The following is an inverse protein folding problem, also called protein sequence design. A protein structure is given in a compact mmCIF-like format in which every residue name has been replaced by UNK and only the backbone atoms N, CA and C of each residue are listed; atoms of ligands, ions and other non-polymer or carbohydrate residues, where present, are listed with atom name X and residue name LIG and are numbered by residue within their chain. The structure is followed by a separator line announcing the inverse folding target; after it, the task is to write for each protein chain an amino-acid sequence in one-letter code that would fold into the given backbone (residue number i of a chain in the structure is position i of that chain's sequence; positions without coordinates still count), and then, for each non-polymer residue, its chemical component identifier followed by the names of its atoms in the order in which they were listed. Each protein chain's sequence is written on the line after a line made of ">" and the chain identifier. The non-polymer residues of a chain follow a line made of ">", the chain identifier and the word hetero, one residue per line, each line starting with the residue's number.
data_IF_001693221295
#
_entry.id   IF_001693221295
#
_cell.length_a   1.000
_cell.length_b   1.000
_cell.length_c   1.000
_cell.angle_alpha   90.00
_cell.angle_beta   90.00
_cell.angle_gamma   90.00
#
_symmetry.space_group_name_H-M   'P 1'
#
loop_
_entity.id
_entity.type
_entity.pdbx_description
1 polymer ?
#
# COMPACT_ATOMS: atom_id res chain seq x y z
N UNK A 1 -18.88 10.33 7.46
CA UNK A 1 -19.46 11.66 8.13
C UNK A 1 -19.83 11.26 9.37
N UNK A 2 -20.24 10.42 9.93
CA UNK A 2 -20.40 9.98 11.67
C UNK A 2 -18.83 10.07 12.67
N UNK A 3 -18.07 9.16 11.86
CA UNK A 3 -16.77 8.97 11.76
C UNK A 3 -16.11 10.10 12.53
N UNK A 4 -15.75 11.26 11.29
CA UNK A 4 -14.89 12.58 11.11
C UNK A 4 -15.53 13.49 12.98
N UNK A 5 -16.85 13.46 12.87
CA UNK A 5 -18.05 13.93 14.07
C UNK A 5 -17.71 13.65 15.25
N UNK A 6 -17.49 12.13 15.28
CA UNK A 6 -17.08 11.50 16.87
C UNK A 6 -15.78 11.40 17.00
N UNK A 7 -14.83 11.78 16.48
CA UNK A 7 -13.38 11.86 16.89
C UNK A 7 -13.29 13.77 17.30
N UNK A 8 -14.10 14.08 18.07
CA UNK A 8 -13.79 15.40 18.66
C UNK A 8 -12.59 15.24 19.79
N UNK A 9 -11.97 14.81 20.32
CA UNK A 9 -10.86 14.53 21.30
C UNK A 9 -9.35 14.59 20.67
N UNK A 10 -9.67 15.22 19.31
CA UNK A 10 -8.17 14.92 18.67
C UNK A 10 -7.51 13.88 17.61
N UNK A 11 -7.75 13.74 16.62
CA UNK A 11 -7.71 12.89 15.35
C UNK A 11 -8.59 12.92 14.47
N UNK A 12 -9.23 13.78 14.28
CA UNK A 12 -10.38 14.02 13.39
C UNK A 12 -9.82 13.25 11.71
N UNK A 13 -8.67 13.87 11.22
CA UNK A 13 -7.92 13.45 10.25
C UNK A 13 -7.72 11.99 9.98
N UNK A 14 -7.26 11.37 11.16
CA UNK A 14 -6.72 9.94 10.84
C UNK A 14 -8.12 9.35 10.82
N UNK A 15 -9.63 9.34 11.46
CA UNK A 15 -10.80 9.19 11.20
C UNK A 15 -11.17 9.25 10.17
N UNK A 16 -11.38 10.26 9.67
CA UNK A 16 -11.65 10.78 8.04
C UNK A 16 -10.72 9.96 7.10
N UNK A 17 -9.40 9.51 6.88
CA UNK A 17 -8.27 8.83 5.97
C UNK A 17 -9.17 7.23 6.30
N UNK A 18 -8.96 7.02 7.23
CA UNK A 18 -9.74 5.07 7.49
C UNK A 18 -10.48 5.34 7.40
N UNK A 19 -11.78 6.35 6.57
CA UNK A 19 -13.25 6.06 6.45
C UNK A 19 -13.17 6.47 4.84
N UNK A 20 -11.94 6.83 4.24
CA UNK A 20 -11.71 7.43 2.51
C UNK A 20 -10.89 6.18 2.38
N UNK A 21 -10.40 5.62 2.76
CA UNK A 21 -9.42 4.17 2.61
C UNK A 21 -10.33 3.04 2.86
N UNK A 22 -11.19 2.76 3.30
CA UNK A 22 -12.20 1.64 3.25
C UNK A 22 -13.25 2.23 2.10
N UNK A 23 -13.77 3.09 1.76
CA UNK A 23 -14.71 3.88 0.48
C UNK A 23 -13.53 2.64 -0.89
N UNK A 24 -12.53 3.00 -0.71
CA UNK A 24 -11.49 3.15 -1.97
C UNK A 24 -11.13 1.31 -1.93
N UNK A 25 -10.99 0.90 -0.72
CA UNK A 25 -11.19 -0.84 -0.49
C UNK A 25 -11.93 -1.30 -1.29
N UNK A 26 -13.01 -0.81 -0.92
CA UNK A 26 -14.18 -1.67 -1.71
C UNK A 26 -14.41 -1.28 -3.52
N UNK A 27 -14.30 0.09 -3.86
CA UNK A 27 -14.19 0.42 -5.08
C UNK A 27 -13.02 -0.71 -5.72
N UNK A 28 -11.97 -1.29 -5.20
CA UNK A 28 -10.36 -1.73 -5.86
C UNK A 28 -11.04 -3.31 -5.71
N UNK A 29 -11.86 -3.60 -5.09
CA UNK A 29 -12.12 -4.90 -4.77
C UNK A 29 -13.52 -5.28 -6.13
N UNK A 30 -13.78 -3.85 -6.54
CA UNK A 30 -14.81 -4.23 -7.44
C UNK A 30 -14.38 -3.80 -9.10
N UNK A 31 -13.05 -4.12 -8.64
CA UNK A 31 -12.02 -3.79 -10.36
C UNK A 31 -12.08 -2.14 -10.44
N UNK A 32 -12.35 -1.13 -9.79
CA UNK A 32 -11.87 -0.09 -9.86
C UNK A 32 -10.85 0.61 -8.97
N UNK A 33 -9.59 1.20 -9.42
CA UNK A 33 -8.72 1.72 -8.63
C UNK A 33 -8.82 2.99 -8.35
N UNK A 34 -9.05 3.67 -7.63
CA UNK A 34 -9.19 4.87 -6.77
C UNK A 34 -8.02 5.56 -6.47
N UNK A 35 -7.20 6.50 -7.00
CA UNK A 35 -5.63 7.15 -6.60
C UNK A 35 -6.61 8.40 -5.79
N UNK A 36 -6.55 8.26 -4.24
CA UNK A 36 -7.72 9.55 -3.47
C UNK A 36 -6.75 10.49 -3.09
N UNK A 37 -5.61 9.69 -2.56
CA UNK A 37 -4.40 10.35 -1.25
C UNK A 37 -3.95 11.72 -2.49
N UNK A 38 -3.43 12.73 -1.54
CA UNK A 38 -2.64 13.62 -1.90
C UNK A 38 -2.01 14.30 -0.69
N UNK A 39 -0.82 15.01 -1.39
CA UNK A 39 0.27 15.97 -0.41
C UNK A 39 -0.64 16.85 0.68
N UNK A 40 -1.55 17.06 0.42
CA UNK A 40 -2.94 17.83 1.18
C UNK A 40 -4.01 16.58 1.52
N UNK A 41 -4.39 16.01 1.66
CA UNK A 41 -5.31 14.79 1.85
C UNK A 41 -4.53 13.49 2.35
N UNK A 42 -4.41 13.14 3.53
CA UNK A 42 -4.39 11.94 3.90
C UNK A 42 -2.65 11.17 3.13
N UNK A 43 -2.14 12.31 3.76
CA UNK A 43 -0.48 12.02 2.68
C UNK A 43 0.19 10.52 2.83
N UNK A 44 0.65 9.83 2.26
CA UNK A 44 1.32 8.26 2.69
C UNK A 44 2.64 8.79 2.03
N UNK A 45 3.59 8.38 3.53
CA UNK A 45 5.70 8.92 2.94
C UNK A 45 5.71 7.75 2.70
N UNK A 46 5.95 6.86 1.36
CA UNK A 46 6.42 5.60 1.12
C UNK A 46 7.74 5.39 0.80
N UNK A 47 8.16 6.81 0.59
CA UNK A 47 9.91 7.15 0.14
C UNK A 47 10.46 7.13 1.03
N UNK A 48 9.93 7.12 2.60
CA UNK A 48 10.47 7.02 4.06
C UNK A 48 11.30 5.64 3.55
N UNK A 49 10.90 4.51 3.37
CA UNK A 49 11.37 3.01 3.14
C UNK A 49 12.91 2.94 2.11
N UNK A 50 12.91 5.02 1.28
CA UNK A 50 13.89 4.29 0.36
C UNK A 50 15.17 4.72 0.57
N UNK A 51 16.60 3.96 0.71
CA UNK A 51 17.66 4.37 1.00
C UNK A 51 18.05 5.90 0.64
N UNK A 52 18.91 6.45 0.53
CA UNK A 52 19.41 7.71 0.08
C UNK A 52 19.66 7.37 -1.65
N UNK A 53 18.66 8.62 -2.53
CA UNK A 53 19.00 8.36 -4.14
C UNK A 53 18.08 6.84 -4.69
N UNK A 54 17.66 6.38 -3.47
CA UNK A 54 16.86 5.00 -3.93
C UNK A 54 15.12 5.35 -4.27
N UNK A 55 14.28 4.81 -5.61
CA UNK A 55 13.39 4.54 -5.62
C UNK A 55 12.66 3.26 -5.82
N UNK A 56 13.18 2.66 -4.68
CA UNK A 56 12.50 0.55 -4.54
C UNK A 56 10.91 1.01 -4.32
N UNK A 57 10.84 1.39 -3.09
CA UNK A 57 9.33 1.93 -2.57
C UNK A 57 8.78 2.63 -3.17
N UNK A 58 7.13 2.61 -3.17
CA UNK A 58 6.10 3.36 -3.83
C UNK A 58 4.57 3.08 -3.39
N UNK A 59 4.21 4.03 -3.38
CA UNK A 59 2.62 4.08 -2.95
C UNK A 59 2.26 2.88 -4.55
N UNK A 60 0.90 2.36 -4.05
CA UNK A 60 0.24 1.87 -4.34
C UNK A 60 -1.18 1.69 -3.93
N UNK A 61 -1.79 2.71 -4.82
CA UNK A 61 -3.29 2.60 -4.36
C UNK A 61 -4.35 1.63 -3.82
N UNK A 62 -4.05 0.65 -5.43
CA UNK A 62 -4.83 -0.50 -4.65
C UNK A 62 -3.66 -1.62 -4.49
N UNK A 63 -2.65 -1.52 -4.23
CA UNK A 63 -2.00 -2.86 -3.87
C UNK A 63 -1.06 -3.41 -4.86
N UNK A 64 -0.28 -4.31 -4.28
CA UNK A 64 0.37 -5.22 -5.19
C UNK A 64 -0.24 -6.83 -4.97
N UNK A 65 -0.85 -7.00 -5.76
CA UNK A 65 -1.42 -8.26 -6.02
C UNK A 65 -0.76 -9.49 -5.77
N UNK A 66 -0.14 -10.64 -4.98
CA UNK A 66 0.93 -11.73 -6.08
C UNK A 66 2.36 -11.55 -6.09
N UNK A 67 2.72 -10.25 -5.06
CA UNK A 67 4.27 -9.89 -5.32
C UNK A 67 5.18 -11.16 -5.56
N UNK A 68 6.45 -11.37 -6.05
CA UNK A 68 7.43 -12.20 -5.89
C UNK A 68 7.92 -11.99 -4.32
N UNK A 69 7.47 -12.85 -3.41
CA UNK A 69 8.12 -12.86 -2.11
C UNK A 69 9.53 -14.16 -2.25
N UNK A 70 9.87 -14.04 -0.84
CA UNK A 70 10.84 -15.72 -0.39
C UNK A 70 9.64 -16.38 -0.05
N UNK A 71 8.27 -15.76 0.48
CA UNK A 71 7.61 -17.21 0.87
C UNK A 71 6.57 -17.40 -0.43
N UNK A 72 6.69 -16.69 -1.31
CA UNK A 72 5.87 -16.77 -2.63
C UNK A 72 6.90 -16.64 -4.12
N UNK A 73 8.07 -17.31 -4.12
CA UNK A 73 8.91 -17.06 -5.27
C UNK A 73 8.30 -17.21 -6.68
N UNK A 74 6.95 -17.70 -7.06
CA UNK A 74 6.46 -17.73 -8.17
C UNK A 74 5.80 -16.71 -8.50
N UNK A 75 5.09 -15.65 -7.57
CA UNK A 75 4.42 -14.72 -7.52
C UNK A 75 3.19 -15.23 -8.04
N UNK A 76 2.93 -16.53 -7.89
CA UNK A 76 1.46 -16.93 -8.60
C UNK A 76 0.46 -16.69 -7.40
N UNK A 77 -0.79 -16.85 -6.86
CA UNK A 77 -1.75 -16.93 -5.61
C UNK A 77 -2.43 -17.72 -6.26
N UNK A 78 -2.94 -19.17 -5.10
CA UNK A 78 -4.12 -19.58 -5.43
C UNK A 78 -5.33 -19.41 -5.33
N UNK A 79 -5.94 -18.14 -5.23
CA UNK A 79 -7.53 -17.42 -5.34
C UNK A 79 -6.57 -15.85 -6.13
N UNK A 80 -8.08 -15.02 -6.55
CA UNK A 80 -7.64 -13.91 -6.52
C UNK A 80 -7.82 -13.21 -5.16
N UNK A 81 -6.70 -12.64 -4.65
CA UNK A 81 -5.97 -11.86 -3.71
C UNK A 81 -6.59 -10.10 -4.00
N UNK A 82 -7.28 -9.41 -3.53
CA UNK A 82 -7.55 -8.39 -4.05
C UNK A 82 -6.29 -7.51 -3.06
N UNK A 83 -5.85 -6.32 -4.26
CA UNK A 83 -4.93 -5.72 -3.53
C UNK A 83 -5.35 -4.97 -2.34
N UNK A 84 -3.92 -4.48 -1.16
CA UNK A 84 -4.44 -3.94 -0.43
C UNK A 84 -3.91 -2.51 0.08
N UNK A 85 -4.34 -1.34 -0.18
CA UNK A 85 -3.86 0.24 -0.23
C UNK A 85 -2.15 0.11 0.32
N UNK A 86 -1.53 0.50 0.28
CA UNK A 86 0.17 0.44 0.72
C UNK A 86 0.85 1.10 -0.01
N UNK A 87 2.17 1.04 0.69
CA UNK A 87 3.79 1.34 0.22
C UNK A 87 4.34 -0.38 -0.37
N UNK A 88 4.73 -0.58 -1.59
CA UNK A 88 5.59 -1.67 -2.00
C UNK A 88 6.51 -1.50 -2.66
N UNK A 89 7.55 -2.48 -2.69
CA UNK A 89 8.84 -2.31 -3.39
C UNK A 89 8.48 -2.38 -4.49
N UNK A 90 9.46 -1.81 -5.73
CA UNK A 90 9.84 -2.74 -7.04
C UNK A 90 11.35 -3.25 -6.91
N UNK A 91 11.35 -4.48 -6.35
CA UNK A 91 12.43 -5.21 -6.83
C UNK A 91 13.30 -5.15 -7.99
N UNK A 92 14.57 -5.05 -8.09
CA UNK A 92 14.86 -4.99 -9.44
C UNK A 92 15.61 -6.51 -9.81
N UNK A 93 15.82 -6.60 -11.01
CA UNK A 93 15.88 -8.47 -11.63
C UNK A 93 17.16 -9.27 -11.24
N UNK A 94 18.09 -8.09 -10.58
CA UNK A 94 19.33 -9.31 -9.66
C UNK A 94 19.16 -9.38 -8.68
N UNK A 95 17.45 -9.40 -8.04
CA UNK A 95 17.37 -8.95 -6.77
C UNK A 95 16.05 -9.31 -6.74
N UNK A 96 15.36 -9.97 -7.34
CA UNK A 96 13.85 -10.12 -7.77
C UNK A 96 12.80 -10.30 -6.34
N UNK A 97 13.31 -11.40 -5.35
CA UNK A 97 12.29 -11.55 -4.58
C UNK A 97 12.29 -10.55 -3.12
N UNK A 98 10.98 -10.10 -2.76
CA UNK A 98 11.07 -9.22 -1.57
C UNK A 98 11.13 -10.21 -0.67
N UNK A 99 12.10 -10.02 0.97
CA UNK A 99 12.02 -10.25 1.91
C UNK A 99 11.26 -9.86 3.02
N UNK A 100 10.25 -10.11 3.66
CA UNK A 100 9.02 -9.65 4.16
C UNK A 100 9.91 -9.07 5.39
N UNK A 101 10.61 -10.12 6.43
CA UNK A 101 10.98 -10.17 7.30
C UNK A 101 12.19 -9.04 7.71
N UNK A 102 13.21 -9.09 6.74
CA UNK A 102 14.22 -7.87 6.48
C UNK A 102 13.84 -6.34 6.05
N UNK A 103 12.44 -6.57 4.98
CA UNK A 103 11.89 -5.48 4.40
C UNK A 103 13.15 -5.04 3.13
N UNK A 104 13.93 -5.78 2.18
CA UNK A 104 14.46 -5.49 1.00
C UNK A 104 14.37 -6.85 0.30
N UNK A 105 14.78 -6.38 -1.49
CA UNK A 105 14.95 -6.74 -1.44
C UNK A 105 15.90 -7.97 -2.02
N UNK A 106 15.76 -9.13 -2.24
CA UNK A 106 17.20 -10.27 -2.27
C UNK A 106 16.68 -11.27 -3.38
N UNK A 107 18.18 -11.80 -3.76
CA UNK A 107 18.46 -12.59 -4.81
C UNK A 107 17.65 -14.28 -4.33
#
# INVERSE_FOLDING_TARGET
>A
VTDACACDTGGDCECFCTAAAAYAKVCSDHGVCVSWRTPSICPMFCDYYNNEGGCEWHYKPCGAPCMKTCRNPSGRCAYHLPGLEGCYPNCPGDRPYFSEEEMKCVS
#
